data_IF_289860706009
#
_entry.id   IF_289860706009
#
_cell.length_a   1.000
_cell.length_b   1.000
_cell.length_c   1.000
_cell.angle_alpha   90.00
_cell.angle_beta   90.00
_cell.angle_gamma   90.00
#
_symmetry.space_group_name_H-M   'P 1'
#
loop_
_entity.id
_entity.type
_entity.pdbx_description
1 polymer ?
#
# COMPACT_ATOMS: atom_id res chain seq x y z
N UNK A 1 5.63 1.33 -19.31
CA UNK A 1 5.52 0.56 -17.90
C UNK A 1 6.50 -0.23 -17.86
N UNK A 2 7.34 -0.66 -17.17
CA UNK A 2 8.45 -1.36 -16.46
C UNK A 2 7.65 -2.64 -16.55
N UNK A 3 8.74 -3.67 -16.67
CA UNK A 3 8.52 -5.88 -16.39
C UNK A 3 7.79 -5.58 -15.16
N UNK A 4 8.67 -4.87 -13.97
CA UNK A 4 8.68 -4.86 -12.88
C UNK A 4 7.33 -4.19 -12.14
N UNK A 5 6.99 -3.12 -12.83
CA UNK A 5 5.51 -2.24 -12.44
C UNK A 5 4.73 -3.40 -13.21
N UNK A 6 4.61 -3.67 -14.18
CA UNK A 6 3.59 -5.00 -14.45
C UNK A 6 3.34 -6.27 -13.64
N UNK A 7 3.89 -6.34 -12.87
CA UNK A 7 4.06 -7.12 -11.67
C UNK A 7 3.59 -6.95 -10.69
N UNK A 8 4.51 -5.80 -10.40
CA UNK A 8 3.33 -4.89 -9.08
C UNK A 8 2.09 -5.22 -9.37
N UNK A 9 1.58 -4.36 -10.14
CA UNK A 9 0.17 -4.04 -10.80
C UNK A 9 -0.62 -5.03 -10.47
N UNK A 10 -0.33 -6.40 -11.30
CA UNK A 10 -0.89 -7.87 -11.03
C UNK A 10 -1.20 -8.39 -9.72
N UNK A 11 -0.10 -7.99 -8.77
CA UNK A 11 -0.08 -8.30 -7.27
C UNK A 11 -0.91 -7.79 -7.07
N UNK A 12 -0.86 -6.28 -6.92
CA UNK A 12 -1.79 -5.43 -6.23
C UNK A 12 -3.21 -5.65 -6.38
N UNK A 13 -3.77 -5.70 -7.69
CA UNK A 13 -5.02 -6.17 -8.33
C UNK A 13 -5.38 -7.94 -7.33
N UNK A 14 -4.67 -8.14 -7.41
CA UNK A 14 -4.81 -9.66 -6.85
C UNK A 14 -5.14 -9.26 -5.73
N UNK A 15 -3.97 -9.18 -4.52
CA UNK A 15 -4.20 -7.91 -3.22
C UNK A 15 -5.61 -8.02 -2.96
N UNK A 16 -5.79 -6.73 -3.59
CA UNK A 16 -7.70 -6.02 -3.75
C UNK A 16 -8.92 -6.78 -3.75
N UNK A 17 -8.69 -7.80 -5.14
CA UNK A 17 -9.61 -8.52 -5.30
C UNK A 17 -9.77 -9.31 -4.27
N UNK A 18 -8.59 -10.02 -3.10
CA UNK A 18 -8.79 -11.06 -2.38
C UNK A 18 -9.42 -10.03 -0.87
N UNK A 19 -8.49 -9.18 -0.42
CA UNK A 19 -9.23 -8.44 0.32
C UNK A 19 -10.73 -8.17 0.35
N UNK A 20 -11.14 -7.47 -0.84
CA UNK A 20 -12.60 -7.18 -1.37
C UNK A 20 -13.69 -8.84 -0.92
N UNK A 21 -13.19 -9.94 -1.82
CA UNK A 21 -14.01 -10.57 -1.39
C UNK A 21 -14.21 -11.64 0.33
N UNK A 22 -13.15 -10.96 0.64
CA UNK A 22 -12.68 -11.52 2.20
C UNK A 22 -13.81 -10.57 3.30
N UNK A 23 -13.70 -9.39 3.20
CA UNK A 23 -14.24 -8.01 3.90
C UNK A 23 -15.86 -8.28 3.42
N UNK A 24 -16.20 -8.36 1.95
CA UNK A 24 -17.71 -8.65 1.48
C UNK A 24 -18.36 -9.70 2.40
N UNK A 25 -17.56 -10.86 2.57
CA UNK A 25 -17.65 -12.17 3.07
C UNK A 25 -18.20 -11.78 4.55
N UNK A 26 -17.66 -10.88 4.76
CA UNK A 26 -17.43 -10.82 6.34
C UNK A 26 -16.72 -11.52 7.08
N UNK A 27 -15.55 -12.45 6.34
CA UNK A 27 -14.98 -13.46 7.22
C UNK A 27 -13.29 -12.56 7.93
N UNK A 28 -13.16 -11.41 7.16
CA UNK A 28 -12.15 -10.40 7.61
C UNK A 28 -12.21 -9.32 7.75
N UNK A 29 -11.21 -8.35 8.72
CA UNK A 29 -11.17 -7.08 9.03
C UNK A 29 -9.83 -6.54 8.60
N UNK A 30 -10.08 -5.44 7.65
CA UNK A 30 -9.02 -4.71 7.39
C UNK A 30 -8.12 -4.22 8.61
N UNK A 31 -6.73 -4.89 8.71
CA UNK A 31 -5.75 -4.56 9.87
C UNK A 31 -5.43 -3.16 9.59
N UNK A 32 -5.06 -2.65 8.31
CA UNK A 32 -4.27 -1.31 8.16
C UNK A 32 -5.68 -0.26 8.25
N UNK A 33 -5.34 0.57 9.91
CA UNK A 33 -6.75 1.10 10.56
C UNK A 33 -6.78 2.58 9.62
N UNK A 34 -5.72 2.82 8.67
CA UNK A 34 -6.66 3.58 7.61
C UNK A 34 -7.04 3.02 6.23
N UNK A 35 -7.19 2.21 6.29
CA UNK A 35 -7.83 1.39 5.38
C UNK A 35 -8.94 1.30 5.47
N UNK A 36 -9.45 0.35 6.80
CA UNK A 36 -10.50 0.27 7.90
C UNK A 36 -11.45 1.61 7.74
N UNK A 37 -10.79 2.84 7.96
CA UNK A 37 -11.76 3.96 8.07
C UNK A 37 -12.35 4.03 6.73
N UNK A 38 -11.64 3.85 5.30
CA UNK A 38 -12.27 4.01 4.52
C UNK A 38 -13.09 2.96 3.70
N UNK A 39 -13.12 1.72 4.52
CA UNK A 39 -13.94 0.96 4.45
C UNK A 39 -15.15 1.38 5.37
N UNK A 40 -15.27 1.48 6.51
CA UNK A 40 -16.07 2.26 7.50
C UNK A 40 -16.84 3.00 6.85
N UNK A 41 -16.66 4.25 6.25
CA UNK A 41 -17.12 5.35 6.02
C UNK A 41 -17.47 5.55 4.35
N UNK A 42 -17.00 5.08 3.80
CA UNK A 42 -17.26 5.12 2.56
C UNK A 42 -17.17 3.65 1.85
N UNK A 43 -17.84 1.87 2.41
CA UNK A 43 -17.55 0.77 2.15
C UNK A 43 -16.47 0.57 1.06
N UNK A 44 -16.65 -0.51 0.80
CA UNK A 44 -15.95 -1.47 -0.31
C UNK A 44 -15.69 -0.41 -1.51
N UNK A 45 -16.00 0.49 -2.00
CA UNK A 45 -15.90 1.47 -3.00
C UNK A 45 -14.99 2.50 -2.28
N UNK A 46 -14.56 2.75 -1.14
CA UNK A 46 -13.88 3.54 -0.34
C UNK A 46 -12.04 2.79 -0.31
N UNK A 47 -12.52 1.40 0.18
CA UNK A 47 -11.57 0.55 0.17
C UNK A 47 -10.80 0.76 -1.48
N UNK A 48 -11.59 0.01 -2.16
CA UNK A 48 -10.88 -0.06 -3.83
C UNK A 48 -10.38 1.61 -4.54
N UNK A 49 -10.95 2.57 -4.00
CA UNK A 49 -10.19 3.91 -4.56
C UNK A 49 -8.86 4.33 -3.46
N UNK A 50 -9.00 4.21 -2.00
CA UNK A 50 -7.61 4.11 -1.37
C UNK A 50 -6.50 3.39 -1.80
N UNK A 51 -7.22 2.15 -1.71
CA UNK A 51 -6.09 0.87 -1.68
C UNK A 51 -5.32 0.99 -3.46
N UNK A 52 -5.94 1.62 -4.37
CA UNK A 52 -5.88 1.94 -5.54
C UNK A 52 -4.27 3.38 -5.67
N UNK A 53 -5.10 4.19 -5.38
CA UNK A 53 -4.54 5.15 -4.39
C UNK A 53 -2.93 5.22 -3.96
N UNK A 54 -2.95 4.41 -2.96
CA UNK A 54 -1.86 3.85 -2.37
C UNK A 54 -0.95 3.15 -3.15
N UNK A 55 -1.40 2.50 -4.43
CA UNK A 55 -0.43 1.65 -5.00
C UNK A 55 0.00 2.47 -6.41
N UNK A 56 -1.18 3.25 -6.88
CA UNK A 56 -0.51 4.09 -8.18
C UNK A 56 0.30 5.56 -7.95
N UNK A 57 0.52 5.70 -6.73
CA UNK A 57 1.43 6.81 -6.17
C UNK A 57 2.55 6.51 -6.51
N UNK A 58 3.02 5.19 -5.74
CA UNK A 58 4.44 5.20 -5.52
C UNK A 58 4.73 4.45 -6.88
N UNK A 59 4.32 3.68 -7.80
CA UNK A 59 4.49 3.67 -8.83
C UNK A 59 4.51 4.66 -9.67
N UNK A 60 4.02 5.41 -10.00
CA UNK A 60 4.30 6.87 -10.48
C UNK A 60 5.43 7.50 -10.11
N UNK A 61 5.65 7.39 -8.81
CA UNK A 61 7.33 8.44 -8.46
C UNK A 61 8.25 7.45 -8.72
N UNK A 62 7.91 6.05 -8.37
CA UNK A 62 9.32 5.01 -9.20
C UNK A 62 9.65 5.09 -10.66
N UNK A 63 8.68 5.36 -11.36
CA UNK A 63 8.73 5.29 -12.83
C UNK A 63 8.57 6.82 -13.44
N UNK A 64 8.07 7.61 -12.90
CA UNK A 64 8.41 9.24 -13.41
C UNK A 64 9.41 9.93 -12.80
N UNK A 65 9.84 9.69 -11.88
CA UNK A 65 10.83 10.00 -11.52
C UNK A 65 12.49 10.38 -11.45
N UNK A 66 12.36 8.81 -12.15
CA UNK A 66 14.01 8.67 -12.72
C UNK A 66 14.35 9.38 -14.01
N UNK A 67 13.18 9.59 -14.86
CA UNK A 67 12.98 10.25 -16.06
C UNK A 67 12.83 11.47 -16.19
N UNK A 68 12.96 11.97 -14.80
CA UNK A 68 13.29 13.87 -14.62
C UNK A 68 14.75 13.65 -14.35
N UNK A 69 15.05 12.99 -13.31
CA UNK A 69 16.39 13.37 -12.67
C UNK A 69 17.01 11.66 -12.76
N UNK A 70 18.03 11.28 -13.16
CA UNK A 70 18.35 9.39 -12.97
C UNK A 70 19.35 9.63 -11.46
N UNK A 71 19.85 10.37 -11.04
CA UNK A 71 20.21 10.73 -9.29
C UNK A 71 19.15 10.98 -8.40
N UNK A 72 17.88 10.79 -8.65
CA UNK A 72 16.33 11.35 -7.75
C UNK A 72 15.47 10.00 -7.53
N UNK A 73 16.43 9.11 -8.40
CA UNK A 73 16.36 7.19 -8.33
C UNK A 73 16.26 6.89 -7.29
N UNK A 74 17.85 7.49 -6.40
CA UNK A 74 18.92 6.58 -5.14
C UNK A 74 17.68 7.19 -4.18
N UNK A 75 17.61 8.59 -4.35
CA UNK A 75 17.04 9.44 -2.86
C UNK A 75 15.60 8.67 -3.19
N UNK A 76 14.95 8.30 -4.10
CA UNK A 76 13.71 7.80 -3.79
C UNK A 76 13.62 6.71 -3.30
N UNK A 77 14.19 5.63 -4.02
CA UNK A 77 14.62 4.46 -3.22
C UNK A 77 15.03 4.68 -1.44
N UNK A 78 15.74 5.17 -1.44
CA UNK A 78 16.05 5.59 -0.24
C UNK A 78 15.42 6.18 0.80
N UNK A 79 14.47 7.17 0.48
CA UNK A 79 13.16 7.28 1.03
C UNK A 79 12.13 6.34 1.11
N UNK A 80 11.65 5.26 0.27
CA UNK A 80 10.66 4.17 -0.03
C UNK A 80 11.27 3.36 1.25
N UNK A 81 12.89 2.71 1.39
CA UNK A 81 12.58 2.13 2.03
C UNK A 81 13.01 2.66 3.68
N UNK A 82 13.10 3.78 3.85
CA UNK A 82 13.48 4.49 5.29
C UNK A 82 11.71 4.75 5.67
N UNK A 83 11.01 4.20 5.08
CA UNK A 83 9.62 4.72 5.20
C UNK A 83 9.08 3.00 5.47
N UNK A 84 9.41 2.37 4.46
CA UNK A 84 9.13 0.97 5.40
C UNK A 84 9.54 0.50 6.17
N UNK A 85 10.44 0.96 6.89
CA UNK A 85 11.11 0.32 7.96
C UNK A 85 11.01 1.48 9.57
N UNK A 86 10.73 2.11 9.10
CA UNK A 86 9.50 2.75 10.21
C UNK A 86 8.27 2.45 10.19
N UNK A 87 7.21 2.34 9.24
CA UNK A 87 6.26 1.40 8.97
C UNK A 87 6.41 0.43 9.84
N UNK A 88 7.25 -0.39 9.54
CA UNK A 88 7.39 -1.99 9.94
C UNK A 88 8.15 -1.67 11.60
N UNK A 89 8.70 -0.82 11.91
CA UNK A 89 9.03 -0.76 13.40
C UNK A 89 7.66 -0.05 14.35
N UNK A 90 7.06 0.89 13.93
CA UNK A 90 5.64 1.62 14.22
C UNK A 90 4.56 0.26 14.22
N UNK A 91 4.95 -0.64 13.32
CA UNK A 91 3.78 -1.72 13.46
C UNK A 91 4.19 -2.68 14.48
N UNK A 92 5.20 -3.60 14.75
CA UNK A 92 6.30 -4.35 15.54
C UNK A 92 5.60 -3.68 16.54
N UNK A 93 5.89 -2.41 16.96
CA UNK A 93 6.09 -1.88 18.33
C UNK A 93 4.60 -1.57 19.11
N UNK A 94 3.86 -1.47 17.67
CA UNK A 94 2.40 -1.36 18.40
C UNK A 94 1.74 -2.61 18.53
N UNK A 95 1.89 -3.39 17.33
CA UNK A 95 1.57 -5.17 17.97
C UNK A 95 2.05 -5.61 19.39
N UNK A 96 3.73 -5.38 19.51
CA UNK A 96 4.30 -6.08 21.24
C UNK A 96 3.68 -4.80 21.96
N UNK A 97 2.92 -3.49 22.20
CA UNK A 97 1.95 -3.23 23.05
C UNK A 97 0.54 -3.71 23.42
N UNK A 98 -0.12 -4.05 22.25
CA UNK A 98 -1.48 -5.17 21.96
C UNK A 98 -1.04 -6.33 23.11
N UNK A 99 -0.04 -6.76 23.31
CA UNK A 99 0.36 -8.44 23.90
C UNK A 99 0.52 -8.16 24.83
N UNK A 100 1.16 -7.02 25.21
CA UNK A 100 1.74 -6.58 26.98
C UNK A 100 0.55 -6.52 27.78
#
# INVERSE_FOLDING_TARGET
MSKLGKVLMLVCLLDLGITLALVTMGIAVEANPLLNYYLEKWGSAGLVISKMWFVLIPIFVLEAGPRVCPSARIHIVRYYNFVIWAYMTLFVSGNLIQFM
#
